data_IF_475406261774
#
_entry.id   IF_475406261774
#
_cell.length_a   1.000
_cell.length_b   1.000
_cell.length_c   1.000
_cell.angle_alpha   90.00
_cell.angle_beta   90.00
_cell.angle_gamma   90.00
#
_symmetry.space_group_name_H-M   'P 1'
#
loop_
_entity.id
_entity.type
_entity.pdbx_description
1 polymer ?
#
# COMPACT_ATOMS: atom_id res chain seq x y z
N UNK A 1 1.66 21.34 0.37
CA UNK A 1 1.42 19.90 0.76
C UNK A 1 0.38 19.36 0.51
N UNK A 2 0.27 18.42 -0.03
CA UNK A 2 -1.27 17.36 0.08
C UNK A 2 -1.08 16.96 0.89
N UNK A 3 -2.02 16.68 1.71
CA UNK A 3 -2.84 16.22 2.57
C UNK A 3 -2.97 14.39 2.35
N UNK A 4 -2.34 13.37 3.38
CA UNK A 4 -2.10 12.02 3.25
C UNK A 4 -2.54 11.34 4.57
N UNK A 5 -2.58 10.63 4.46
CA UNK A 5 -2.88 9.02 5.32
C UNK A 5 -1.71 8.11 5.07
N UNK A 6 -1.34 7.89 6.59
CA UNK A 6 0.12 6.68 6.28
C UNK A 6 -0.63 5.89 7.44
N UNK A 7 -0.31 4.20 6.85
CA UNK A 7 -0.52 3.68 7.62
C UNK A 7 0.97 2.55 7.75
N UNK A 8 1.09 2.02 8.77
CA UNK A 8 2.23 1.29 9.03
C UNK A 8 1.69 -0.20 9.74
N UNK A 9 2.53 -1.36 8.62
CA UNK A 9 2.20 -2.27 8.75
C UNK A 9 3.01 -3.40 9.17
N UNK A 10 3.19 -3.78 10.50
CA UNK A 10 4.25 -4.57 11.20
C UNK A 10 4.24 -6.04 10.32
N UNK A 11 5.63 -6.58 10.09
CA UNK A 11 5.88 -7.89 8.89
C UNK A 11 5.62 -8.77 9.66
N UNK A 12 5.49 -9.15 10.71
CA UNK A 12 4.55 -10.29 11.47
C UNK A 12 3.53 -10.34 12.04
N UNK A 13 2.66 -9.42 11.63
CA UNK A 13 0.80 -8.74 11.25
C UNK A 13 0.44 -8.98 9.82
N UNK A 14 1.66 -9.46 8.90
CA UNK A 14 1.22 -9.67 7.35
C UNK A 14 0.67 -11.25 7.22
N UNK A 15 -0.21 -11.50 7.49
CA UNK A 15 -0.70 -12.52 7.07
C UNK A 15 -1.24 -12.96 4.93
N UNK A 16 -0.92 -12.36 4.23
CA UNK A 16 -1.36 -12.08 2.65
C UNK A 16 -0.43 -11.33 2.27
N UNK A 17 0.76 -12.15 1.53
CA UNK A 17 1.64 -11.36 0.74
C UNK A 17 0.86 -11.73 -0.76
N UNK A 18 1.55 -10.87 -1.56
CA UNK A 18 1.43 -10.70 -2.89
C UNK A 18 3.02 -10.71 -4.09
N UNK A 19 3.02 -10.02 -4.77
CA UNK A 19 3.77 -9.78 -5.79
C UNK A 19 3.69 -8.69 -6.69
N UNK A 20 4.15 -7.53 -6.57
CA UNK A 20 4.10 -6.84 -7.49
C UNK A 20 4.63 -7.06 -8.94
N UNK A 21 4.44 -5.90 -10.01
CA UNK A 21 4.54 -6.46 -11.57
C UNK A 21 6.27 -5.83 -11.44
N UNK A 22 6.48 -5.47 -10.72
CA UNK A 22 8.28 -4.91 -10.25
C UNK A 22 9.06 -6.27 -9.96
N UNK A 23 8.38 -7.33 -9.92
CA UNK A 23 9.18 -8.57 -8.73
C UNK A 23 8.83 -8.25 -7.03
N UNK A 24 8.55 -7.13 -6.83
CA UNK A 24 8.46 -6.81 -5.26
C UNK A 24 7.69 -7.98 -4.58
N UNK A 25 8.36 -8.48 -3.22
CA UNK A 25 6.83 -9.20 -2.07
C UNK A 25 6.47 -8.13 -1.13
N UNK A 26 5.38 -8.14 -1.56
CA UNK A 26 4.37 -6.88 -0.89
C UNK A 26 3.51 -7.71 0.43
N UNK A 27 2.86 -7.10 1.17
CA UNK A 27 1.71 -7.60 1.90
C UNK A 27 0.51 -6.96 0.45
N UNK A 28 -0.44 -8.21 0.35
CA UNK A 28 -1.54 -8.04 -0.62
C UNK A 28 -2.57 -6.77 -0.70
N UNK A 29 -2.38 -5.82 0.34
CA UNK A 29 -3.48 -4.81 0.60
C UNK A 29 -2.76 -4.04 -0.29
N UNK A 30 -1.23 -3.69 -0.29
CA UNK A 30 -0.57 -2.71 -1.31
C UNK A 30 -0.69 -3.49 -2.75
N UNK A 31 -0.71 -4.45 -3.30
CA UNK A 31 -1.15 -5.12 -4.54
C UNK A 31 -2.39 -5.00 -4.86
N UNK A 32 -3.75 -4.87 -4.09
CA UNK A 32 -4.87 -4.70 -4.16
C UNK A 32 -5.35 -3.30 -4.53
N UNK A 33 -4.64 -2.35 -3.42
CA UNK A 33 -4.78 -1.18 -3.81
C UNK A 33 -3.88 -0.39 -4.96
N UNK A 34 -3.09 -0.97 -5.57
CA UNK A 34 -2.08 -1.02 -6.45
C UNK A 34 -3.25 -1.38 -8.13
N UNK A 35 -3.60 -2.09 -7.96
CA UNK A 35 -4.93 -2.50 -9.22
C UNK A 35 -5.65 -1.93 -9.31
N UNK A 36 -6.40 -1.32 -8.03
CA UNK A 36 -7.96 -0.58 -8.26
C UNK A 36 -7.48 0.97 -8.40
N UNK A 37 -6.29 1.68 -7.81
CA UNK A 37 -5.72 2.89 -8.23
C UNK A 37 -6.06 3.45 -9.88
N UNK A 38 -6.86 2.95 -10.38
CA UNK A 38 -6.83 3.43 -11.98
C UNK A 38 -8.22 3.35 -12.06
N UNK A 39 -9.10 4.67 -11.91
CA UNK A 39 -10.00 4.89 -12.61
C UNK A 39 -11.63 4.87 -11.45
N UNK A 40 -11.00 4.44 -10.31
CA UNK A 40 -12.32 4.24 -9.50
C UNK A 40 -12.19 5.29 -8.46
N UNK A 41 -13.42 6.14 -8.20
CA UNK A 41 -13.66 6.86 -7.19
C UNK A 41 -13.50 6.82 -5.78
N UNK A 42 -14.16 5.23 -5.98
CA UNK A 42 -14.81 5.10 -4.58
C UNK A 42 -13.90 3.84 -3.77
N UNK A 43 -12.44 4.32 -3.88
CA UNK A 43 -11.57 3.52 -3.42
C UNK A 43 -10.59 4.37 -3.25
N UNK A 44 -9.78 4.43 -1.81
CA UNK A 44 -8.64 5.53 -1.33
C UNK A 44 -7.83 5.14 -2.58
N UNK A 45 -6.82 5.93 -2.97
CA UNK A 45 -6.18 6.04 -4.05
C UNK A 45 -3.99 5.48 -3.34
N UNK A 46 -3.56 4.64 -3.52
CA UNK A 46 -2.68 4.26 -3.05
C UNK A 46 -1.51 5.67 -4.15
N UNK A 47 -1.04 6.28 -2.80
CA UNK A 47 0.27 7.61 -3.23
C UNK A 47 1.60 6.91 -3.93
N UNK A 48 1.90 6.35 -2.50
CA UNK A 48 3.28 5.38 -2.39
C UNK A 48 3.18 4.30 -1.32
N UNK A 49 4.47 3.79 -1.42
CA UNK A 49 4.54 2.94 -0.18
C UNK A 49 5.96 2.26 -0.18
N UNK A 50 6.92 1.87 0.79
CA UNK A 50 8.05 1.77 1.39
C UNK A 50 8.32 0.63 2.62
N UNK A 51 9.83 0.03 1.78
CA UNK A 51 9.46 -1.12 2.98
C UNK A 51 10.60 -0.41 3.61
N UNK A 52 10.17 -0.88 5.20
CA UNK A 52 11.31 -0.99 6.60
C UNK A 52 12.02 -2.03 7.00
N UNK A 53 12.76 -2.19 7.24
CA UNK A 53 13.19 -3.64 8.06
C UNK A 53 12.51 -4.25 8.85
N UNK A 54 11.46 -3.91 9.43
CA UNK A 54 10.98 -4.52 10.06
C UNK A 54 8.77 -4.16 9.83
N UNK A 55 8.63 -3.23 8.75
CA UNK A 55 7.60 -2.91 8.28
C UNK A 55 7.34 -2.57 7.21
N UNK A 56 6.45 -2.01 6.32
CA UNK A 56 5.57 -1.82 5.33
C UNK A 56 5.24 -0.42 5.75
N UNK A 57 5.13 0.78 5.39
CA UNK A 57 4.31 2.08 4.93
C UNK A 57 3.59 2.30 3.62
N UNK A 58 2.31 2.65 4.24
CA UNK A 58 1.47 2.63 3.12
C UNK A 58 0.61 4.12 2.87
N UNK A 59 1.31 4.75 1.90
CA UNK A 59 0.88 6.47 1.61
C UNK A 59 -0.61 6.69 1.01
N UNK A 60 -0.88 6.81 0.98
CA UNK A 60 -2.53 6.85 0.36
C UNK A 60 -3.19 8.60 0.67
N UNK A 61 -4.33 8.62 -0.18
CA UNK A 61 -4.96 9.74 0.14
C UNK A 61 -5.92 9.81 1.28
N UNK A 62 -5.52 11.42 1.48
CA UNK A 62 -6.79 11.29 2.99
C UNK A 62 -7.85 11.69 2.59
N UNK A 63 -9.21 11.47 2.77
CA UNK A 63 -10.59 12.21 2.75
C UNK A 63 -11.14 12.94 3.46
#
# INVERSE_FOLDING_TARGET
GAQVAIKRVARDRISQWGELPSGSRVPLEIVLLNKVGSGFHGVIQLLDWFELPDSFVVVMERP
#
